data_IF_319234343869
#
_entry.id   IF_319234343869
#
_cell.length_a   1.000
_cell.length_b   1.000
_cell.length_c   1.000
_cell.angle_alpha   90.00
_cell.angle_beta   90.00
_cell.angle_gamma   90.00
#
_symmetry.space_group_name_H-M   'P 1'
#
loop_
_entity.id
_entity.type
_entity.pdbx_description
1 polymer ?
#
# COMPACT_ATOMS: atom_id res chain seq x y z
N UNK A 1 18.60 -2.15 -0.54
CA UNK A 1 18.69 -2.72 -2.55
C UNK A 1 16.65 -2.21 -2.55
N UNK A 2 16.39 -3.71 -2.21
CA UNK A 2 15.18 -3.87 -2.95
C UNK A 2 14.24 -2.01 -2.28
N UNK A 3 14.01 -2.14 -0.69
CA UNK A 3 13.53 -0.71 -0.18
C UNK A 3 13.93 0.95 -1.03
N UNK A 4 15.65 0.39 -1.63
CA UNK A 4 16.09 2.00 -1.96
C UNK A 4 15.49 1.81 -3.35
N UNK A 5 15.44 0.80 -4.12
CA UNK A 5 14.79 0.79 -5.74
C UNK A 5 13.53 1.19 -5.44
N UNK A 6 12.30 0.63 -4.37
CA UNK A 6 11.17 0.94 -4.30
C UNK A 6 10.84 2.78 -3.98
N UNK A 7 12.10 3.10 -3.21
CA UNK A 7 11.85 4.88 -2.59
C UNK A 7 12.34 5.55 -3.96
N UNK A 8 13.44 5.13 -5.05
CA UNK A 8 13.61 5.22 -6.29
C UNK A 8 12.72 5.50 -7.10
N UNK A 9 11.90 4.39 -6.93
CA UNK A 9 10.98 4.50 -8.39
C UNK A 9 9.43 5.36 -7.86
N UNK A 10 9.18 5.55 -6.10
CA UNK A 10 8.40 6.62 -5.84
C UNK A 10 8.58 8.09 -5.95
N UNK A 11 10.18 8.16 -5.61
CA UNK A 11 10.56 9.99 -6.15
C UNK A 11 10.93 10.11 -7.69
N UNK A 12 10.71 8.82 -8.61
CA UNK A 12 11.08 9.28 -9.94
C UNK A 12 9.85 9.44 -10.73
N UNK A 13 8.44 8.82 -9.92
CA UNK A 13 7.10 8.79 -10.56
C UNK A 13 6.37 10.53 -10.18
N UNK A 14 6.94 10.17 -8.72
CA UNK A 14 6.33 11.83 -8.36
C UNK A 14 6.66 13.11 -9.12
N UNK A 15 8.43 12.83 -10.20
CA UNK A 15 8.32 14.30 -10.45
C UNK A 15 7.48 14.35 -11.50
N UNK A 16 6.49 13.80 -11.85
CA UNK A 16 5.66 13.95 -13.32
C UNK A 16 4.50 14.57 -12.90
N UNK A 17 3.77 15.15 -13.70
CA UNK A 17 2.75 16.12 -13.41
C UNK A 17 1.17 14.97 -12.98
N UNK A 18 0.22 15.44 -12.32
CA UNK A 18 -0.91 14.67 -12.07
C UNK A 18 -0.58 13.26 -11.74
N UNK A 19 0.75 12.87 -11.39
CA UNK A 19 0.39 11.33 -11.22
C UNK A 19 0.51 11.26 -9.42
N UNK A 20 -0.61 9.98 -9.47
CA UNK A 20 -0.94 9.28 -8.00
C UNK A 20 0.09 7.77 -7.87
N UNK A 21 1.06 7.87 -6.84
CA UNK A 21 1.91 6.69 -6.67
C UNK A 21 0.91 6.24 -5.08
N UNK A 22 0.68 4.39 -5.62
CA UNK A 22 0.38 3.52 -4.86
C UNK A 22 1.47 2.86 -4.42
N UNK A 23 2.08 2.60 -3.15
CA UNK A 23 3.04 1.25 -3.01
C UNK A 23 2.02 0.21 -2.86
N UNK A 24 2.34 -1.17 -2.97
CA UNK A 24 1.73 -2.21 -2.73
C UNK A 24 2.41 -2.58 -1.24
N UNK A 25 1.35 -2.80 -0.80
CA UNK A 25 0.90 -3.31 0.74
C UNK A 25 0.64 -4.77 0.85
N UNK A 26 0.05 -5.65 0.16
CA UNK A 26 0.04 -6.95 -0.09
C UNK A 26 -1.37 -7.11 0.26
N UNK A 27 -1.82 -8.04 1.03
CA UNK A 27 -3.21 -8.30 1.22
C UNK A 27 -3.40 -9.25 2.96
N UNK A 28 -4.47 -8.93 3.23
CA UNK A 28 -4.89 -8.55 5.02
C UNK A 28 -4.50 -10.58 5.64
N UNK A 29 -4.31 -11.12 4.67
CA UNK A 29 -3.62 -12.77 4.95
C UNK A 29 -2.26 -13.26 4.98
N UNK A 30 -1.45 -12.24 4.51
CA UNK A 30 -0.30 -12.09 4.19
C UNK A 30 0.83 -11.50 5.49
N UNK A 31 0.61 -10.37 5.72
CA UNK A 31 1.37 -9.62 6.91
C UNK A 31 0.34 -9.15 7.87
N UNK A 32 0.74 -9.04 9.20
CA UNK A 32 -0.15 -7.68 10.14
C UNK A 32 0.11 -6.21 9.75
N UNK A 33 -0.46 -5.41 9.76
CA UNK A 33 -0.38 -3.83 9.87
C UNK A 33 0.88 -3.30 10.20
N UNK A 34 1.37 -3.91 11.69
CA UNK A 34 2.60 -3.56 12.34
C UNK A 34 3.81 -4.10 11.54
N UNK A 35 3.72 -5.26 10.84
CA UNK A 35 4.77 -5.71 10.78
C UNK A 35 5.12 -4.66 9.14
N UNK A 36 4.01 -4.46 8.61
CA UNK A 36 4.31 -3.86 7.46
C UNK A 36 5.09 -2.23 7.71
N UNK A 37 4.61 -1.35 8.79
CA UNK A 37 4.98 -0.46 9.16
C UNK A 37 6.07 -0.04 8.99
N UNK A 38 7.60 -0.41 9.22
CA UNK A 38 9.01 -0.15 9.44
C UNK A 38 9.03 -0.65 7.93
N UNK A 39 8.95 -1.95 6.94
CA UNK A 39 9.08 -1.62 5.49
C UNK A 39 8.38 -0.91 4.87
N UNK A 40 7.47 0.26 4.79
CA UNK A 40 6.97 0.86 3.87
C UNK A 40 7.16 2.36 4.39
N UNK A 41 7.57 2.36 5.88
CA UNK A 41 8.51 4.08 5.69
C UNK A 41 9.96 3.62 4.91
N UNK A 42 10.80 2.51 4.94
CA UNK A 42 11.94 2.48 4.72
C UNK A 42 12.45 2.33 2.57
N UNK A 43 10.74 2.20 2.70
CA UNK A 43 10.48 1.88 1.45
C UNK A 43 9.75 3.04 0.43
N UNK A 44 9.80 4.29 1.58
CA UNK A 44 9.41 5.59 1.04
C UNK A 44 7.83 6.16 1.10
N UNK A 45 6.83 5.22 1.59
CA UNK A 45 5.80 5.45 1.72
C UNK A 45 5.18 7.19 1.90
N UNK A 46 5.86 7.78 2.80
CA UNK A 46 5.54 9.28 3.01
C UNK A 46 5.76 10.08 1.94
N UNK A 47 6.66 9.39 0.92
CA UNK A 47 6.83 10.20 -0.05
C UNK A 47 5.46 9.77 -1.46
N UNK A 48 4.74 8.76 -1.15
CA UNK A 48 3.78 8.65 -1.91
C UNK A 48 2.50 8.60 -1.55
N UNK A 49 1.64 8.78 -2.77
CA UNK A 49 0.23 9.17 -2.51
C UNK A 49 -0.81 8.32 -1.25
N UNK A 50 -0.30 7.08 -1.62
CA UNK A 50 -0.68 6.05 -0.64
C UNK A 50 -0.59 4.80 -0.90
N UNK A 51 -1.26 3.62 -0.82
CA UNK A 51 -1.07 1.94 -0.66
C UNK A 51 -2.04 1.41 -1.40
N UNK A 52 -1.34 0.03 -2.37
CA UNK A 52 -2.53 -1.16 -3.05
C UNK A 52 -2.61 -1.85 -1.72
N UNK A 53 -3.65 -2.41 -1.87
CA UNK A 53 -3.94 -3.64 -0.91
C UNK A 53 -5.04 -5.10 -2.02
N UNK A 54 -4.57 -6.14 -1.78
CA UNK A 54 -5.31 -7.19 -2.59
C UNK A 54 -4.80 -7.57 -4.33
N UNK A 55 -3.75 -7.00 -4.72
CA UNK A 55 -3.26 -6.66 -5.50
C UNK A 55 -3.23 -8.01 -6.40
N UNK A 56 -3.74 -8.34 -7.15
CA UNK A 56 -4.00 -10.37 -7.61
C UNK A 56 -4.40 -10.91 -6.33
N UNK A 57 -5.24 -10.80 -5.34
CA UNK A 57 -5.85 -11.67 -4.80
C UNK A 57 -7.31 -11.75 -4.12
N UNK A 58 -7.59 -12.43 -3.43
CA UNK A 58 -9.08 -12.47 -3.50
C UNK A 58 -9.84 -12.23 -1.83
N UNK A 59 -9.12 -11.88 -1.27
CA UNK A 59 -9.79 -11.26 0.41
C UNK A 59 -10.88 -10.57 -0.04
N UNK A 60 -11.71 -10.70 0.71
CA UNK A 60 -13.26 -9.45 0.32
C UNK A 60 -12.84 -8.47 1.10
N UNK A 61 -13.58 -7.81 0.36
CA UNK A 61 -13.27 -5.97 0.28
C UNK A 61 -13.65 -5.37 1.78
N UNK A 62 -14.10 -6.32 2.71
CA UNK A 62 -14.50 -5.63 4.05
C UNK A 62 -13.50 -5.98 4.91
N UNK A 63 -12.98 -7.26 4.59
CA UNK A 63 -11.41 -7.70 5.43
C UNK A 63 -10.34 -6.64 5.26
N UNK A 64 -10.35 -6.74 3.46
CA UNK A 64 -9.33 -5.63 3.09
C UNK A 64 -9.55 -4.08 3.60
N UNK A 65 -10.56 -3.95 3.73
CA UNK A 65 -11.00 -2.37 4.53
C UNK A 65 -10.46 -2.11 5.80
N UNK A 66 -10.81 -2.98 6.46
CA UNK A 66 -10.56 -3.24 8.02
C UNK A 66 -8.41 -3.12 7.71
N UNK A 67 -8.25 -3.77 7.31
CA UNK A 67 -7.22 -4.50 6.96
C UNK A 67 -6.09 -2.86 6.52
N UNK A 68 -6.51 -1.99 5.87
CA UNK A 68 -6.27 -0.99 5.06
C UNK A 68 -6.77 0.67 5.96
N UNK A 69 -8.02 0.07 7.29
CA UNK A 69 -8.20 1.17 8.02
C UNK A 69 -6.38 1.40 9.03
N UNK A 70 -6.24 0.34 9.67
CA UNK A 70 -5.48 -0.35 10.33
C UNK A 70 -4.00 -0.09 10.16
N UNK A 71 -3.75 0.13 8.40
CA UNK A 71 -2.71 0.30 8.34
C UNK A 71 -2.23 1.83 8.15
N UNK A 72 -3.28 2.33 7.54
CA UNK A 72 -3.45 3.95 7.31
C UNK A 72 -3.28 5.09 8.40
N UNK A 73 -3.84 4.43 9.84
CA UNK A 73 -3.68 4.99 11.30
C UNK A 73 -1.83 5.31 11.04
N UNK A 74 -1.48 3.83 11.33
CA UNK A 74 -0.20 3.70 11.35
C UNK A 74 0.99 4.52 10.62
N UNK A 75 0.88 4.86 9.50
CA UNK A 75 1.71 5.53 8.23
C UNK A 75 1.34 6.49 7.99
N UNK A 76 -0.06 7.51 9.03
CA UNK A 76 0.10 8.91 8.61
C UNK A 76 -1.00 8.99 7.93
N UNK A 77 -2.44 8.14 8.26
CA UNK A 77 -3.85 8.26 7.65
C UNK A 77 -3.80 8.63 5.73
N UNK A 78 -2.73 7.95 5.44
CA UNK A 78 -2.55 7.69 3.94
C UNK A 78 -4.09 6.75 2.97
N UNK A 79 -4.17 7.28 2.06
CA UNK A 79 -5.50 6.95 1.82
C UNK A 79 -4.85 5.40 0.91
N UNK A 80 -5.70 4.51 0.84
CA UNK A 80 -5.48 3.59 0.12
C UNK A 80 -6.27 3.10 -0.76
N UNK A 81 -6.12 1.91 -2.02
CA UNK A 81 -7.37 1.48 -2.65
C UNK A 81 -6.85 -0.04 -2.73
N UNK A 82 -8.05 -0.86 -2.94
CA UNK A 82 -8.13 -2.12 -2.70
C UNK A 82 -8.42 -2.85 -4.21
N UNK A 83 -7.09 -3.70 -4.77
CA UNK A 83 -7.85 -4.28 -5.98
C UNK A 83 -9.18 -5.19 -5.92
N UNK A 84 -10.15 -5.01 -6.16
CA UNK A 84 -11.33 -5.83 -6.07
C UNK A 84 -11.97 -6.96 -7.43
N UNK A 85 -10.91 -6.55 -8.28
CA UNK A 85 -11.09 -7.55 -9.62
C UNK A 85 -11.79 -9.21 -9.44
N UNK A 86 -11.24 -9.50 -8.37
CA UNK A 86 -11.74 -11.52 -8.52
C UNK A 86 -12.38 -11.18 -6.85
N UNK A 87 -12.62 -10.48 -5.62
CA UNK A 87 -12.98 -11.00 -4.31
C UNK A 87 -14.54 -10.31 -3.89
N UNK A 88 -15.35 -11.23 -5.02
CA UNK A 88 -17.19 -11.17 -5.23
C UNK A 88 -17.51 -12.49 -4.47
N UNK A 89 -16.42 -13.32 -4.25
CA UNK A 89 -17.70 -14.80 -4.10
C UNK A 89 -17.43 -14.96 -2.57
#
# INVERSE_FOLDING_TARGET
ERYDLLKGAIQRLKQQPATKVYLDAGNAGWQSPDALFQPLQRAGIAEADGFSLNVSNFQTTAVSTEFGKKLSEKIGNKPFVIDTSRNGN
#
